data_IF_584680129851
#
_entry.id   IF_584680129851
#
_cell.length_a   1.000
_cell.length_b   1.000
_cell.length_c   1.000
_cell.angle_alpha   90.00
_cell.angle_beta   90.00
_cell.angle_gamma   90.00
#
_symmetry.space_group_name_H-M   'P 1'
#
loop_
_entity.id
_entity.type
_entity.pdbx_description
1 polymer ?
#
# COMPACT_ATOMS: atom_id res chain seq x y z
N UNK A 1 -1.71 20.48 6.39
CA UNK A 1 -0.68 19.46 6.74
C UNK A 1 -1.98 18.47 6.83
N UNK A 2 -1.88 16.76 6.94
CA UNK A 2 -2.89 15.47 6.51
C UNK A 2 -2.34 14.68 8.09
N UNK A 3 -2.80 15.24 9.33
CA UNK A 3 -2.93 14.63 10.60
C UNK A 3 -3.33 13.37 10.42
N UNK A 4 -4.44 13.23 9.79
CA UNK A 4 -5.31 12.19 9.78
C UNK A 4 -4.89 10.88 9.05
N UNK A 5 -3.83 11.09 8.70
CA UNK A 5 -3.36 9.96 7.59
C UNK A 5 -2.26 9.08 8.92
N UNK A 6 -1.59 9.76 9.56
CA UNK A 6 -1.39 9.33 10.84
C UNK A 6 -2.37 8.67 11.91
N UNK A 7 -3.62 8.87 12.11
CA UNK A 7 -4.78 8.29 13.01
C UNK A 7 -5.34 7.21 12.17
N UNK A 8 -5.69 7.14 11.20
CA UNK A 8 -6.63 6.33 10.36
C UNK A 8 -5.69 4.95 9.93
N UNK A 9 -6.66 3.98 9.79
CA UNK A 9 -6.22 3.07 9.38
C UNK A 9 -6.48 2.36 7.93
N UNK A 10 -5.68 1.89 7.32
CA UNK A 10 -6.00 1.05 6.14
C UNK A 10 -7.32 0.56 5.57
N UNK A 11 -7.91 0.57 4.76
CA UNK A 11 -9.34 -0.21 4.66
C UNK A 11 -8.32 -1.29 3.26
N UNK A 12 -8.57 -2.38 3.93
CA UNK A 12 -8.35 -3.81 3.29
C UNK A 12 -9.65 -4.14 2.94
N UNK A 13 -10.70 -4.32 3.32
CA UNK A 13 -11.83 -4.73 2.76
C UNK A 13 -12.45 -4.66 1.44
N UNK A 14 -11.65 -3.17 0.83
CA UNK A 14 -11.94 -2.80 -0.67
C UNK A 14 -11.11 -3.35 -1.24
N UNK A 15 -9.80 -3.50 -1.28
CA UNK A 15 -9.17 -3.44 -1.65
C UNK A 15 -9.47 -4.62 -3.31
N UNK A 16 -9.76 -5.92 -2.63
CA UNK A 16 -9.69 -6.55 -3.73
C UNK A 16 -11.08 -6.52 -4.72
N UNK A 17 -12.51 -5.78 -4.50
CA UNK A 17 -13.28 -5.09 -5.05
C UNK A 17 -12.94 -4.26 -5.71
N UNK A 18 -11.54 -3.69 -5.43
CA UNK A 18 -11.30 -2.61 -6.30
C UNK A 18 -9.96 -2.85 -7.65
N UNK A 19 -9.51 -4.17 -7.12
CA UNK A 19 -8.70 -5.25 -8.19
C UNK A 19 -9.35 -5.11 -9.00
N UNK A 20 -10.44 -6.56 -9.05
CA UNK A 20 -11.66 -6.75 -9.94
C UNK A 20 -11.92 -5.81 -11.14
N UNK A 21 -12.24 -4.88 -10.18
CA UNK A 21 -13.22 -3.30 -11.22
C UNK A 21 -11.86 -3.11 -11.92
N UNK A 22 -10.56 -2.74 -12.00
CA UNK A 22 -9.46 -2.11 -12.21
C UNK A 22 -9.05 -3.28 -13.50
N UNK A 23 -9.28 -4.89 -13.22
CA UNK A 23 -8.80 -5.73 -14.00
C UNK A 23 -10.23 -5.30 -15.27
N UNK A 24 -11.60 -5.18 -15.10
CA UNK A 24 -12.52 -5.46 -15.22
C UNK A 24 -12.65 -4.12 -16.75
N UNK A 25 -11.63 -2.84 -16.00
CA UNK A 25 -11.38 -1.62 -16.62
C UNK A 25 -10.32 -2.17 -17.86
N UNK A 26 -9.25 -2.79 -17.98
CA UNK A 26 -8.37 -3.34 -18.64
C UNK A 26 -6.51 -2.95 -18.10
N UNK A 27 -6.93 -2.85 -16.48
CA UNK A 27 -5.77 -2.75 -15.94
C UNK A 27 -5.05 -4.22 -15.78
N UNK A 28 -3.67 -4.30 -16.16
CA UNK A 28 -3.06 -5.46 -16.28
C UNK A 28 -2.78 -6.09 -15.06
N UNK A 29 -3.51 -6.41 -13.94
CA UNK A 29 -3.25 -7.12 -13.26
C UNK A 29 -3.43 -8.82 -13.47
N UNK A 30 -2.52 -9.20 -13.37
CA UNK A 30 -2.47 -10.74 -13.12
C UNK A 30 -3.76 -11.55 -12.76
N UNK A 31 -3.98 -12.50 -13.18
CA UNK A 31 -5.16 -13.03 -12.48
C UNK A 31 -4.91 -13.89 -11.00
N UNK A 32 -6.21 -13.72 -10.48
CA UNK A 32 -5.94 -14.42 -9.08
C UNK A 32 -5.33 -13.40 -8.29
N UNK A 33 -4.95 -12.08 -8.71
CA UNK A 33 -3.97 -11.33 -7.87
C UNK A 33 -4.86 -10.42 -7.08
N UNK A 34 -6.03 -10.43 -7.25
CA UNK A 34 -7.04 -9.68 -6.10
C UNK A 34 -6.93 -10.56 -4.84
N UNK A 35 -6.68 -11.47 -4.75
CA UNK A 35 -6.83 -12.74 -3.43
C UNK A 35 -5.78 -12.78 -2.97
N UNK A 36 -4.36 -12.42 -3.15
CA UNK A 36 -3.30 -12.27 -2.51
C UNK A 36 -3.12 -10.64 -2.60
N UNK A 37 -3.71 -9.59 -3.04
CA UNK A 37 -3.12 -8.26 -2.96
C UNK A 37 -3.00 -7.80 -1.63
N UNK A 38 -4.06 -8.16 -0.62
CA UNK A 38 -3.76 -7.94 1.05
C UNK A 38 -2.85 -8.40 1.51
N UNK A 39 -2.22 -9.67 1.12
CA UNK A 39 -1.20 -10.11 1.84
C UNK A 39 0.07 -9.49 1.17
N UNK A 40 0.11 -9.31 -0.04
CA UNK A 40 1.39 -8.53 -0.59
C UNK A 40 1.39 -7.08 0.05
N UNK A 41 -0.02 -6.15 0.26
CA UNK A 41 0.42 -4.94 0.82
C UNK A 41 0.62 -4.99 2.30
N UNK A 42 0.06 -6.24 3.26
CA UNK A 42 0.95 -5.97 4.38
C UNK A 42 2.25 -6.30 4.73
N UNK A 43 3.04 -6.96 3.62
CA UNK A 43 4.45 -7.32 3.51
C UNK A 43 5.03 -6.03 3.14
N UNK A 44 4.50 -5.53 2.45
CA UNK A 44 5.14 -3.84 1.75
C UNK A 44 4.84 -2.50 3.27
N UNK A 45 3.63 -2.24 3.80
CA UNK A 45 3.77 -2.15 4.81
C UNK A 45 4.65 -2.13 6.05
N UNK A 46 4.64 -3.49 6.35
CA UNK A 46 5.43 -3.90 7.14
C UNK A 46 7.14 -3.23 7.04
N UNK A 47 7.70 -4.03 5.90
CA UNK A 47 8.24 -3.40 5.17
C UNK A 47 8.76 -1.62 5.59
N UNK A 48 8.17 -1.29 4.82
CA UNK A 48 8.32 0.43 5.19
C UNK A 48 8.25 0.83 6.66
N UNK A 49 7.26 0.23 7.34
CA UNK A 49 6.95 0.96 8.88
C UNK A 49 8.10 0.79 9.75
N UNK A 50 9.02 -0.95 9.29
CA UNK A 50 10.54 -0.81 10.11
C UNK A 50 11.55 0.16 8.92
N UNK A 51 11.71 0.18 8.15
CA UNK A 51 12.84 1.43 7.43
C UNK A 51 12.60 2.42 8.24
N UNK A 52 11.11 3.08 8.44
CA UNK A 52 11.00 4.11 9.55
C UNK A 52 11.10 4.34 10.63
N UNK A 53 10.99 3.22 11.31
CA UNK A 53 11.99 3.01 12.76
C UNK A 53 12.83 3.25 12.37
N UNK A 54 13.86 2.55 11.14
CA UNK A 54 15.11 2.41 11.62
C UNK A 54 15.78 4.02 11.51
N UNK A 55 14.77 4.83 10.48
CA UNK A 55 15.05 5.84 10.35
C UNK A 55 14.63 6.42 11.52
N UNK A 56 14.39 6.81 12.98
CA UNK A 56 13.41 7.03 13.92
C UNK A 56 12.01 7.95 13.92
N UNK A 57 11.11 7.21 12.84
CA UNK A 57 9.93 7.59 12.39
C UNK A 57 9.27 6.13 13.18
N UNK A 58 8.51 6.73 14.12
CA UNK A 58 7.56 5.16 14.48
C UNK A 58 6.25 5.69 14.29
N UNK A 59 5.74 4.58 13.01
CA UNK A 59 4.18 4.58 12.60
C UNK A 59 3.99 2.99 12.57
N UNK A 60 2.88 2.54 12.96
CA UNK A 60 2.30 1.36 12.83
C UNK A 60 2.10 1.25 11.26
N UNK A 61 2.23 -0.29 10.79
CA UNK A 61 1.81 -0.87 9.63
C UNK A 61 0.56 -0.46 8.82
N UNK A 62 -0.42 -0.31 9.79
CA UNK A 62 -1.28 -0.29 9.46
C UNK A 62 -2.28 0.91 9.25
N UNK A 63 -1.40 1.88 9.13
CA UNK A 63 -2.06 3.49 8.76
C UNK A 63 -1.86 4.06 7.36
N UNK A 64 -3.11 4.86 7.33
CA UNK A 64 -3.19 5.55 5.99
C UNK A 64 -1.90 6.17 5.34
N UNK A 65 -0.83 6.53 5.74
CA UNK A 65 0.44 7.52 5.89
C UNK A 65 1.58 6.26 5.41
N UNK A 66 1.35 5.15 5.54
CA UNK A 66 2.13 3.83 5.09
C UNK A 66 2.08 3.52 3.61
N UNK A 67 0.78 3.59 3.23
CA UNK A 67 0.21 3.27 2.20
C UNK A 67 0.81 4.57 0.90
N UNK A 68 0.47 5.49 1.28
CA UNK A 68 1.11 6.88 0.77
C UNK A 68 2.38 7.16 0.31
N UNK A 69 2.96 6.40 1.08
CA UNK A 69 4.36 5.91 1.24
C UNK A 69 4.97 5.25 0.29
N UNK A 70 4.10 4.08 0.28
CA UNK A 70 4.15 3.29 -0.46
C UNK A 70 3.92 3.48 -1.74
N UNK A 71 3.00 4.36 -2.14
CA UNK A 71 2.75 5.06 -3.25
C UNK A 71 4.08 5.46 -3.80
N UNK A 72 4.34 6.84 -3.31
CA UNK A 72 5.33 7.63 -3.85
C UNK A 72 6.62 7.01 -3.80
N UNK A 73 7.16 5.89 -3.20
CA UNK A 73 8.20 5.08 -3.51
C UNK A 73 8.38 4.48 -4.50
N UNK A 74 7.52 3.60 -4.74
CA UNK A 74 6.62 3.28 -6.05
C UNK A 74 6.70 4.05 -7.90
N UNK A 75 6.21 5.51 -7.17
CA UNK A 75 6.59 6.29 -7.89
C UNK A 75 7.80 7.04 -8.32
N UNK A 76 8.76 6.87 -7.74
CA UNK A 76 9.95 7.44 -7.59
C UNK A 76 11.05 6.27 -8.25
N UNK A 77 10.84 4.99 -8.30
CA UNK A 77 11.25 3.90 -8.86
C UNK A 77 10.88 3.30 -9.99
N UNK A 78 9.74 3.21 -10.37
CA UNK A 78 8.95 2.43 -11.34
C UNK A 78 9.71 2.50 -12.83
N UNK A 79 9.94 4.18 -13.27
CA UNK A 79 10.44 3.99 -14.13
C UNK A 79 12.05 3.16 -14.39
N UNK A 80 12.58 3.40 -13.68
CA UNK A 80 14.14 2.98 -13.62
C UNK A 80 14.36 1.18 -13.15
N UNK A 81 12.94 0.39 -13.67
CA UNK A 81 13.13 -1.05 -13.46
C UNK A 81 12.26 -0.98 -14.63
#
# INVERSE_FOLDING_TARGET
AYPWMFENKIDYASTESKIKVMQTLGVPYPEGFAEIANDDLKKQAEQIAENLRESGIQVMSDKEIIAMIAYLQRMGTDIKK
#
